data_IF_480006028113
#
_entry.id   IF_480006028113
#
_cell.length_a   1.000
_cell.length_b   1.000
_cell.length_c   1.000
_cell.angle_alpha   90.00
_cell.angle_beta   90.00
_cell.angle_gamma   90.00
#
_symmetry.space_group_name_H-M   'P 1'
#
loop_
_entity.id
_entity.type
_entity.pdbx_description
1 polymer ?
#
# COMPACT_ATOMS: atom_id res chain seq x y z
N UNK A 1 -21.60 5.73 -14.43
CA UNK A 1 -20.77 6.27 -13.14
C UNK A 1 -20.28 7.53 -13.68
N UNK A 2 -20.90 8.71 -12.99
CA UNK A 2 -20.73 10.31 -13.76
C UNK A 2 -19.81 10.41 -12.70
N UNK A 3 -18.29 11.59 -13.38
CA UNK A 3 -17.59 12.49 -13.03
C UNK A 3 -17.74 12.05 -11.40
N UNK A 4 -18.79 12.62 -10.94
CA UNK A 4 -18.89 13.44 -9.78
C UNK A 4 -19.11 12.09 -8.67
N UNK A 5 -19.73 11.04 -8.78
CA UNK A 5 -19.60 9.97 -8.26
C UNK A 5 -18.35 9.01 -8.65
N UNK A 6 -17.40 9.29 -9.36
CA UNK A 6 -16.29 9.22 -9.24
C UNK A 6 -15.20 9.42 -8.67
N UNK A 7 -15.13 10.81 -8.18
CA UNK A 7 -14.45 12.02 -7.66
C UNK A 7 -15.15 12.20 -6.06
N UNK A 8 -16.13 11.76 -5.52
CA UNK A 8 -17.15 11.55 -4.17
C UNK A 8 -15.89 9.96 -3.49
N UNK A 9 -15.80 8.74 -4.71
CA UNK A 9 -15.38 7.73 -3.94
C UNK A 9 -14.02 8.17 -4.07
N UNK A 10 -13.46 9.02 -4.54
CA UNK A 10 -11.78 9.52 -4.50
C UNK A 10 -11.48 9.81 -2.90
N UNK A 11 -12.54 10.69 -2.57
CA UNK A 11 -12.45 11.71 -0.97
C UNK A 11 -12.53 10.44 -0.04
N UNK A 12 -13.35 9.42 0.19
CA UNK A 12 -14.06 8.56 1.16
C UNK A 12 -12.95 7.82 0.85
N UNK A 13 -12.09 6.89 -0.21
CA UNK A 13 -10.87 6.57 -0.21
C UNK A 13 -9.60 7.20 0.44
N UNK A 14 -9.80 8.24 0.21
CA UNK A 14 -8.69 9.54 1.17
C UNK A 14 -8.97 9.55 2.22
N UNK A 15 -9.91 9.52 2.54
CA UNK A 15 -10.14 9.77 3.89
C UNK A 15 -10.24 8.63 4.61
N UNK A 16 -10.29 6.77 4.17
CA UNK A 16 -10.67 5.90 5.18
C UNK A 16 -9.39 5.55 5.00
N UNK A 17 -8.56 5.10 3.78
CA UNK A 17 -6.99 4.41 3.78
C UNK A 17 -6.03 4.94 3.86
N UNK A 18 -6.11 6.31 3.34
CA UNK A 18 -5.01 7.46 3.03
C UNK A 18 -4.42 8.75 3.99
N UNK A 19 -5.21 9.01 4.81
CA UNK A 19 -5.27 10.22 5.50
C UNK A 19 -4.48 9.70 6.59
N UNK A 20 -4.66 9.01 7.33
CA UNK A 20 -3.59 8.70 8.28
C UNK A 20 -2.19 8.37 8.07
N UNK A 21 -1.53 7.65 7.15
CA UNK A 21 -0.52 7.83 6.76
C UNK A 21 0.55 8.56 6.36
N UNK A 22 -0.49 9.49 5.29
CA UNK A 22 -0.14 10.74 4.50
C UNK A 22 0.45 11.46 6.28
N UNK A 23 -0.69 12.00 7.06
CA UNK A 23 -0.63 12.72 8.46
C UNK A 23 1.05 12.13 8.54
N UNK A 24 1.03 10.93 9.27
CA UNK A 24 2.51 10.84 10.00
C UNK A 24 3.48 10.82 9.43
N UNK A 25 3.32 10.38 7.77
CA UNK A 25 4.79 10.65 6.82
C UNK A 25 4.94 11.93 6.58
N UNK A 26 4.85 13.31 6.24
CA UNK A 26 4.94 14.29 6.94
C UNK A 26 4.54 15.49 7.95
N UNK A 27 3.88 14.57 9.60
CA UNK A 27 3.72 15.11 10.29
C UNK A 27 3.05 16.34 10.11
N UNK A 28 1.41 15.97 9.97
CA UNK A 28 0.59 17.35 9.52
C UNK A 28 -0.55 16.95 10.04
N UNK A 29 -1.31 18.19 10.24
CA UNK A 29 -2.99 17.85 10.24
C UNK A 29 -3.67 18.14 9.06
N UNK A 30 -4.65 17.14 8.14
CA UNK A 30 -5.10 17.62 7.42
C UNK A 30 -6.65 18.34 7.57
N UNK A 31 -5.96 19.69 7.04
CA UNK A 31 -7.65 20.50 6.85
C UNK A 31 -8.62 20.55 6.90
N UNK A 32 -8.31 20.10 5.26
CA UNK A 32 -9.74 20.36 4.08
C UNK A 32 -8.99 19.28 2.81
N UNK A 33 -9.83 18.52 2.31
CA UNK A 33 -9.14 17.67 0.77
C UNK A 33 -10.77 18.46 0.31
N UNK A 34 -10.49 18.67 -1.19
CA UNK A 34 -11.01 19.34 -2.28
C UNK A 34 -10.70 18.24 -3.31
N UNK A 35 -11.58 18.68 -4.54
CA UNK A 35 -11.27 17.91 -6.35
C UNK A 35 -10.28 19.49 -6.17
N UNK A 36 -9.09 18.38 -7.08
CA UNK A 36 -8.42 19.70 -8.42
C UNK A 36 -9.26 19.72 -9.52
N UNK A 37 -10.21 20.65 -9.79
CA UNK A 37 -10.73 20.94 -11.18
C UNK A 37 -10.19 21.83 -12.36
N UNK A 38 -8.69 22.37 -12.34
CA UNK A 38 -8.06 22.76 -12.86
C UNK A 38 -7.44 21.92 -14.18
N UNK A 39 -7.56 20.55 -14.21
CA UNK A 39 -7.31 19.74 -14.75
C UNK A 39 -8.59 18.67 -15.41
N UNK A 40 -9.43 18.63 -16.22
CA UNK A 40 -10.66 17.93 -16.14
C UNK A 40 -10.61 16.72 -16.60
N UNK A 41 -9.16 15.90 -16.27
CA UNK A 41 -8.84 15.06 -17.05
C UNK A 41 -8.23 13.96 -16.04
N UNK A 42 -7.73 14.26 -15.07
CA UNK A 42 -7.02 13.93 -13.49
C UNK A 42 -7.35 13.40 -12.49
N UNK A 43 -7.43 12.67 -11.74
CA UNK A 43 -8.32 12.40 -10.36
C UNK A 43 -7.61 12.75 -9.14
N UNK A 44 -6.88 14.00 -9.32
CA UNK A 44 -6.09 14.54 -8.55
C UNK A 44 -7.23 15.68 -7.01
N UNK A 45 -6.75 15.18 -6.29
CA UNK A 45 -7.13 16.01 -4.71
C UNK A 45 -6.16 16.95 -4.62
N UNK A 46 -7.04 18.37 -3.86
CA UNK A 46 -6.21 19.06 -3.28
C UNK A 46 -6.11 19.42 -1.81
N UNK A 47 -5.22 18.80 -1.14
CA UNK A 47 -5.29 18.48 0.39
C UNK A 47 -4.60 20.04 0.86
N UNK A 48 -5.25 20.39 1.87
CA UNK A 48 -4.81 21.32 2.90
C UNK A 48 -4.93 21.00 3.73
N UNK A 49 -3.65 21.25 4.43
CA UNK A 49 -2.64 20.96 5.99
C UNK A 49 -2.42 21.83 6.68
N UNK A 50 -2.16 21.82 7.90
CA UNK A 50 -1.09 22.59 8.80
C UNK A 50 0.20 21.97 9.41
N UNK A 51 1.25 22.32 9.29
CA UNK A 51 2.35 22.45 9.73
C UNK A 51 2.71 23.31 10.90
N UNK A 52 3.00 22.96 11.78
CA UNK A 52 3.45 23.97 13.05
C UNK A 52 2.96 25.11 13.29
N UNK A 53 2.51 26.01 12.61
CA UNK A 53 1.82 27.07 12.37
C UNK A 53 1.23 27.69 10.83
N UNK A 54 1.79 26.89 9.97
CA UNK A 54 1.65 27.66 8.04
C UNK A 54 0.54 26.29 7.78
N UNK A 55 -0.37 27.19 7.09
CA UNK A 55 -1.15 26.00 5.96
C UNK A 55 -0.54 26.49 4.75
N UNK A 56 -0.55 24.80 4.62
CA UNK A 56 0.32 24.43 2.78
C UNK A 56 -0.89 23.77 2.11
N UNK A 57 -0.52 23.19 0.37
CA UNK A 57 -1.52 22.54 0.05
C UNK A 57 -0.61 21.73 -0.80
N UNK A 58 -1.40 20.23 -0.85
CA UNK A 58 -0.27 19.17 -1.71
C UNK A 58 -1.14 18.96 -2.92
N UNK A 59 -0.63 18.15 -3.99
CA UNK A 59 -1.45 17.69 -4.87
C UNK A 59 -0.98 15.76 -4.63
N UNK A 60 -2.77 15.42 -4.44
CA UNK A 60 -2.33 14.26 -4.35
C UNK A 60 -3.11 13.44 -5.62
N UNK A 61 -2.36 12.38 -6.06
CA UNK A 61 -2.92 11.63 -7.22
C UNK A 61 -3.25 10.32 -6.09
N UNK A 62 -4.66 9.68 -6.75
CA UNK A 62 -4.91 8.21 -5.81
C UNK A 62 -4.96 7.69 -7.50
N UNK A 63 -4.47 6.48 -7.26
CA UNK A 63 -4.40 5.34 -8.10
C UNK A 63 -4.72 4.30 -7.69
N UNK A 64 -5.65 3.39 -8.47
CA UNK A 64 -6.25 1.85 -8.28
C UNK A 64 -5.43 1.17 -8.69
N UNK A 65 -5.21 0.23 -8.13
CA UNK A 65 -4.12 -0.68 -8.50
C UNK A 65 -5.00 -2.71 -8.85
N UNK A 66 -4.15 -2.70 -9.59
CA UNK A 66 -5.08 -4.60 -9.95
C UNK A 66 -3.66 -5.33 -9.30
N UNK A 67 -3.91 -6.66 -9.24
CA UNK A 67 -3.33 -7.46 -8.36
C UNK A 67 -1.51 -7.59 -9.32
N UNK A 68 -1.98 -7.44 -10.43
CA UNK A 68 -0.61 -7.84 -11.77
C UNK A 68 -0.17 -6.45 -11.61
N UNK A 69 -0.46 -5.10 -11.68
CA UNK A 69 0.11 -4.23 -11.87
C UNK A 69 1.43 -4.03 -10.61
N UNK A 70 1.09 -4.78 -9.49
CA UNK A 70 2.39 -4.66 -8.40
C UNK A 70 3.71 -4.91 -9.07
N UNK A 71 3.75 -5.84 -9.74
CA UNK A 71 4.94 -6.18 -10.26
C UNK A 71 5.69 -5.20 -11.62
N UNK A 72 4.66 -4.06 -11.94
CA UNK A 72 5.16 -2.65 -12.67
C UNK A 72 6.08 -1.73 -11.63
N UNK A 73 6.18 -2.46 -10.48
CA UNK A 73 6.88 -1.33 -9.31
C UNK A 73 7.61 -0.44 -9.87
N UNK A 74 8.17 -0.09 -11.07
CA UNK A 74 9.45 1.18 -11.26
C UNK A 74 8.50 2.16 -11.27
N UNK A 75 7.50 2.09 -11.61
CA UNK A 75 6.67 3.60 -11.69
C UNK A 75 5.51 3.98 -10.46
N UNK A 76 6.59 5.03 -10.05
CA UNK A 76 5.69 5.61 -8.77
C UNK A 76 5.15 6.89 -8.57
N UNK A 77 5.19 7.98 -10.01
CA UNK A 77 3.90 8.74 -10.34
C UNK A 77 4.42 9.15 -11.70
N UNK A 78 3.29 9.47 -12.28
CA UNK A 78 3.50 10.25 -13.65
C UNK A 78 3.22 12.00 -13.81
N UNK A 79 4.43 12.50 -13.94
CA UNK A 79 4.40 13.49 -14.14
C UNK A 79 4.44 14.29 -15.78
N UNK A 80 2.93 14.59 -15.75
CA UNK A 80 2.94 15.40 -17.70
C UNK A 80 3.52 16.05 -17.84
N UNK A 81 3.89 16.55 -19.47
CA UNK A 81 4.49 17.86 -20.25
C UNK A 81 3.45 18.91 -19.70
N UNK A 82 2.69 18.90 -19.41
CA UNK A 82 1.85 20.40 -19.02
C UNK A 82 2.51 20.85 -17.81
N UNK A 83 1.87 19.98 -17.52
CA UNK A 83 2.00 20.24 -15.29
C UNK A 83 4.01 20.56 -14.99
N UNK A 84 4.64 19.71 -15.84
CA UNK A 84 6.18 20.31 -15.92
C UNK A 84 6.29 21.60 -16.34
N UNK A 85 5.60 22.31 -17.26
CA UNK A 85 5.80 23.46 -17.93
C UNK A 85 4.96 24.39 -16.81
N UNK A 86 4.22 24.30 -16.22
CA UNK A 86 3.43 24.84 -15.04
C UNK A 86 4.02 25.33 -14.04
N UNK A 87 4.73 24.04 -13.59
CA UNK A 87 5.35 23.76 -12.19
C UNK A 87 6.89 24.68 -11.61
N UNK A 88 7.56 24.77 -13.51
CA UNK A 88 8.43 25.40 -13.97
C UNK A 88 8.50 26.77 -13.96
N UNK A 89 7.47 27.04 -14.84
CA UNK A 89 6.88 28.34 -14.80
C UNK A 89 6.86 29.04 -13.24
N UNK A 90 5.92 28.82 -12.28
CA UNK A 90 5.39 28.88 -10.89
C UNK A 90 7.03 28.96 -10.05
N UNK A 91 7.62 27.99 -10.24
CA UNK A 91 8.66 27.91 -10.08
C UNK A 91 10.20 29.28 -10.28
N UNK A 92 9.91 29.49 -11.32
CA UNK A 92 10.71 30.78 -11.72
C UNK A 92 10.43 31.93 -11.37
N UNK A 93 8.58 32.04 -11.11
CA UNK A 93 8.28 33.24 -10.21
C UNK A 93 8.25 33.14 -8.61
N UNK A 94 8.17 31.79 -8.37
CA UNK A 94 9.01 31.83 -6.76
C UNK A 94 10.31 32.43 -6.57
N UNK A 95 11.18 31.83 -7.01
CA UNK A 95 12.42 32.73 -7.23
C UNK A 95 12.66 34.52 -6.87
N UNK A 96 11.26 34.81 -7.57
CA UNK A 96 10.91 36.07 -7.59
C UNK A 96 9.96 36.85 -6.57
N UNK A 97 9.37 35.79 -5.70
CA UNK A 97 8.44 36.53 -4.93
C UNK A 97 7.97 35.88 -3.98
N UNK A 98 7.13 36.49 -2.63
CA UNK A 98 6.45 35.71 -1.07
C UNK A 98 4.81 35.54 -1.23
N UNK A 99 4.16 35.23 -1.15
CA UNK A 99 4.26 33.16 -1.08
C UNK A 99 3.38 32.74 -2.25
N UNK A 100 3.74 32.11 -3.03
CA UNK A 100 3.52 31.48 -4.68
C UNK A 100 2.58 30.17 -3.87
N UNK A 101 1.44 29.75 -4.77
CA UNK A 101 0.52 28.99 -4.57
C UNK A 101 0.92 27.18 -4.89
N UNK A 102 2.27 27.07 -5.06
CA UNK A 102 2.78 26.14 -5.44
C UNK A 102 2.71 24.71 -4.55
N UNK A 103 1.63 23.27 -4.94
CA UNK A 103 2.17 22.54 -4.01
C UNK A 103 3.66 22.00 -2.63
N UNK A 104 3.58 22.11 -1.73
CA UNK A 104 4.50 21.94 -0.97
C UNK A 104 5.08 20.88 -1.13
N UNK A 105 4.18 19.53 -1.53
CA UNK A 105 4.70 18.25 -2.05
C UNK A 105 3.88 17.40 -3.35
N UNK A 106 4.17 17.03 -4.03
CA UNK A 106 3.34 15.89 -5.15
C UNK A 106 3.46 14.36 -4.66
N UNK A 107 2.32 13.94 -4.36
CA UNK A 107 2.06 12.84 -3.80
C UNK A 107 0.95 11.92 -4.85
N UNK A 108 1.31 10.53 -4.67
CA UNK A 108 1.09 9.51 -5.12
C UNK A 108 0.32 8.53 -3.56
N UNK A 109 -0.68 8.45 -3.84
CA UNK A 109 -1.24 7.08 -2.93
C UNK A 109 -1.82 6.17 -4.25
N UNK A 110 -0.97 4.84 -4.03
CA UNK A 110 -1.84 3.18 -4.79
C UNK A 110 -2.72 2.70 -3.76
N UNK A 111 -4.19 2.19 -4.11
CA UNK A 111 -5.06 1.87 -4.07
C UNK A 111 -5.24 0.36 -3.67
N UNK A 112 -5.50 -0.93 -3.73
CA UNK A 112 -5.34 -1.94 -4.06
C UNK A 112 -7.13 -1.94 -3.93
N UNK A 113 -7.77 -2.77 -5.11
CA UNK A 113 -9.30 -3.12 -5.63
C UNK A 113 -9.75 -4.19 -5.80
N UNK A 114 -9.43 -5.24 -5.06
CA UNK A 114 -9.80 -6.56 -5.24
C UNK A 114 -11.36 -7.05 -5.83
N UNK A 115 -12.68 -6.23 -5.12
CA UNK A 115 -13.77 -6.30 -5.08
C UNK A 115 -14.22 -5.28 -5.05
N UNK A 116 -15.72 -4.76 -5.37
CA UNK A 116 -16.49 -3.57 -4.89
C UNK A 116 -16.75 -3.17 -3.24
N UNK A 117 -16.03 -2.25 -2.88
CA UNK A 117 -15.92 -1.80 -1.68
C UNK A 117 -14.83 -2.42 -0.57
N UNK A 118 -13.65 -3.52 -0.97
CA UNK A 118 -12.92 -3.90 -0.56
C UNK A 118 -11.25 -3.13 -1.16
N UNK A 119 -11.26 -1.87 -0.32
CA UNK A 119 -10.06 -1.13 -0.72
C UNK A 119 -8.97 -1.27 0.56
N UNK A 120 -7.56 -1.34 -0.08
CA UNK A 120 -6.68 -0.87 1.19
C UNK A 120 -5.20 -0.42 0.18
N UNK A 121 -4.60 0.17 1.45
CA UNK A 121 -3.42 1.25 0.68
C UNK A 121 -2.48 0.56 0.68
N UNK A 122 -2.06 0.01 -0.93
CA UNK A 122 -0.89 -0.51 -1.31
C UNK A 122 0.69 0.40 -0.84
N UNK A 123 0.69 1.93 -0.94
CA UNK A 123 2.18 2.53 -0.86
C UNK A 123 1.39 3.78 -1.49
N UNK A 124 2.61 4.74 -0.41
CA UNK A 124 2.15 5.88 -0.68
C UNK A 124 3.98 6.45 -0.86
N UNK A 125 3.66 7.09 -1.83
CA UNK A 125 5.08 8.12 -1.58
C UNK A 125 4.60 9.87 -1.86
N UNK A 126 5.88 10.64 -1.30
CA UNK A 126 5.79 11.98 -1.16
C UNK A 126 6.92 12.73 -1.60
N UNK A 127 7.07 13.36 -2.67
CA UNK A 127 8.00 13.77 -3.94
C UNK A 127 7.88 15.52 -2.50
N UNK A 128 9.52 15.79 -2.74
CA UNK A 128 9.80 17.32 -2.11
C UNK A 128 9.55 18.31 -3.46
N UNK A 129 8.62 19.13 -3.69
CA UNK A 129 8.25 19.59 -5.17
C UNK A 129 9.37 20.53 -5.46
N UNK A 130 10.33 21.08 -4.53
CA UNK A 130 11.44 22.05 -5.08
C UNK A 130 12.54 21.21 -5.57
N UNK A 131 12.90 20.34 -4.64
CA UNK A 131 14.37 19.12 -4.98
C UNK A 131 13.94 18.67 -6.36
N UNK A 132 12.61 18.55 -6.62
CA UNK A 132 12.49 17.70 -8.18
C UNK A 132 12.19 18.96 -9.35
N UNK A 133 11.96 20.06 -9.32
CA UNK A 133 12.18 20.73 -9.82
C UNK A 133 13.50 21.32 -9.91
N UNK A 134 14.23 21.29 -9.11
CA UNK A 134 15.60 21.34 -9.26
C UNK A 134 16.16 20.67 -10.38
N UNK A 135 15.60 19.04 -10.31
CA UNK A 135 16.33 18.91 -11.23
C UNK A 135 15.88 18.45 -12.28
N UNK A 136 14.64 18.62 -12.89
CA UNK A 136 13.86 19.11 -13.83
C UNK A 136 14.73 19.98 -14.51
N UNK A 137 14.92 21.36 -14.08
CA UNK A 137 15.76 22.53 -14.53
C UNK A 137 17.10 22.09 -14.79
N UNK A 138 17.80 22.08 -13.78
CA UNK A 138 19.03 21.36 -14.15
C UNK A 138 19.80 20.11 -15.65
N UNK A 139 18.67 19.69 -16.04
CA UNK A 139 18.45 18.23 -16.40
C UNK A 139 18.31 19.14 -18.07
N UNK A 140 17.49 20.16 -18.01
CA UNK A 140 16.55 20.94 -19.61
C UNK A 140 15.61 19.98 -19.64
N UNK A 141 14.82 19.47 -18.69
CA UNK A 141 13.38 18.16 -18.80
C UNK A 141 11.93 19.13 -19.17
N UNK A 142 11.52 19.17 -20.06
CA UNK A 142 10.34 19.90 -20.32
C UNK A 142 9.00 18.35 -20.80
N UNK A 143 9.65 17.54 -21.03
CA UNK A 143 9.04 16.70 -21.61
C UNK A 143 8.25 15.60 -20.32
N UNK A 144 7.42 14.94 -20.26
CA UNK A 144 6.69 14.02 -19.53
C UNK A 144 7.53 12.92 -19.37
N UNK A 145 7.62 12.49 -18.00
CA UNK A 145 8.32 11.78 -17.02
C UNK A 145 8.03 10.98 -16.05
N UNK A 146 8.12 9.46 -16.15
CA UNK A 146 8.19 8.55 -14.96
C UNK A 146 8.98 8.28 -14.28
N UNK A 147 8.42 9.30 -12.73
CA UNK A 147 8.84 8.73 -11.40
C UNK A 147 9.24 7.76 -10.55
N UNK A 148 10.59 7.10 -10.76
CA UNK A 148 10.97 6.05 -9.82
C UNK A 148 11.49 6.56 -8.70
N UNK A 149 11.32 5.17 -7.76
CA UNK A 149 12.41 5.39 -6.69
C UNK A 149 13.76 5.69 -7.14
N UNK A 150 14.26 4.68 -8.09
CA UNK A 150 15.69 4.53 -8.47
C UNK A 150 15.96 6.01 -8.92
N UNK A 151 15.37 6.57 -9.83
CA UNK A 151 15.49 8.01 -11.07
C UNK A 151 15.96 8.74 -9.25
N UNK A 152 14.63 9.16 -8.13
CA UNK A 152 15.21 9.98 -6.77
C UNK A 152 15.90 9.43 -6.49
N UNK A 153 16.31 8.64 -5.69
CA UNK A 153 18.02 8.03 -5.36
C UNK A 153 18.83 8.36 -5.99
N UNK A 154 19.08 7.83 -7.31
CA UNK A 154 20.37 7.95 -8.07
C UNK A 154 20.07 9.67 -8.54
N UNK A 155 19.92 10.54 -7.83
CA UNK A 155 19.79 11.57 -8.75
C UNK A 155 19.66 12.98 -6.99
N UNK A 156 19.38 12.16 -6.49
CA UNK A 156 19.23 12.59 -4.80
C UNK A 156 18.23 13.58 -4.65
N UNK A 157 17.26 13.41 -5.22
CA UNK A 157 15.92 14.05 -4.65
C UNK A 157 15.25 13.72 -3.88
N UNK A 158 14.57 14.55 -2.98
CA UNK A 158 14.28 14.36 -1.63
C UNK A 158 12.98 14.23 -1.86
N UNK A 159 12.53 12.61 -1.15
CA UNK A 159 11.16 12.14 -1.11
C UNK A 159 11.02 11.53 0.42
N UNK A 160 9.93 11.23 0.77
CA UNK A 160 9.49 9.72 1.44
C UNK A 160 8.23 8.88 1.26
N UNK A 161 8.69 7.58 0.77
CA UNK A 161 8.48 6.52 0.44
C UNK A 161 7.99 5.63 1.45
N UNK A 162 6.67 4.78 1.40
CA UNK A 162 6.15 3.79 2.54
C UNK A 162 5.22 2.45 1.69
N UNK A 163 6.19 1.70 1.49
CA UNK A 163 5.41 1.03 1.14
C UNK A 163 4.63 -0.14 2.33
N UNK A 164 3.23 -0.74 2.35
CA UNK A 164 2.77 -0.42 3.36
C UNK A 164 2.96 -2.40 3.10
N UNK A 165 3.06 -2.75 4.64
CA UNK A 165 3.67 -4.16 4.40
C UNK A 165 2.57 -5.49 4.59
N UNK A 166 1.72 -5.40 4.21
CA UNK A 166 0.42 -5.66 4.38
C UNK A 166 -0.29 -5.83 3.28
N UNK A 167 -0.45 -5.56 1.91
CA UNK A 167 -1.17 -6.35 0.62
C UNK A 167 -1.04 -7.57 0.34
N UNK A 168 0.23 -7.91 -0.25
CA UNK A 168 0.45 -9.03 -0.41
C UNK A 168 0.24 -10.27 0.35
N UNK A 169 0.50 -9.90 1.53
CA UNK A 169 0.11 -11.11 2.56
C UNK A 169 -1.42 -11.28 3.07
N UNK A 170 -2.31 -9.36 2.81
CA UNK A 170 -2.98 -10.02 2.85
C UNK A 170 -4.35 -10.18 2.16
N UNK A 171 -3.81 -10.11 0.50
CA UNK A 171 -4.21 -10.86 -0.41
C UNK A 171 -4.43 -12.21 -0.28
N UNK A 172 -2.85 -12.90 0.27
CA UNK A 172 -3.01 -14.06 -0.02
C UNK A 172 -4.30 -14.89 1.74
N UNK A 173 -4.16 -14.03 2.26
CA UNK A 173 -4.57 -14.46 3.76
C UNK A 173 -6.51 -14.21 3.03
N UNK A 174 -6.74 -13.31 2.11
CA UNK A 174 -8.53 -13.16 1.54
C UNK A 174 -8.49 -14.17 0.67
N UNK A 175 -7.75 -15.05 -0.14
CA UNK A 175 -7.68 -15.80 -0.88
C UNK A 175 -7.98 -17.22 -0.72
N UNK A 176 -6.98 -17.58 0.40
CA UNK A 176 -6.97 -18.45 1.13
C UNK A 176 -8.24 -19.25 1.28
N UNK A 177 -8.34 -20.38 1.19
CA UNK A 177 -9.26 -20.95 1.60
C UNK A 177 -9.31 -22.19 2.98
N UNK A 178 -8.31 -21.84 3.66
CA UNK A 178 -8.05 -22.51 4.78
C UNK A 178 -8.54 -21.75 6.01
N UNK A 179 -9.57 -22.30 6.80
CA UNK A 179 -10.34 -21.68 7.68
C UNK A 179 -9.42 -21.82 9.08
N UNK A 180 -9.47 -20.78 9.83
CA UNK A 180 -8.94 -20.91 11.05
C UNK A 180 -9.11 -19.86 11.55
N UNK A 181 -8.99 -20.40 13.06
CA UNK A 181 -9.93 -19.88 14.56
C UNK A 181 -8.69 -19.89 15.50
N UNK A 182 -8.89 -18.37 16.31
CA UNK A 182 -8.45 -18.76 18.05
C UNK A 182 -9.86 -19.16 18.65
N UNK A 183 -9.62 -20.10 19.83
CA UNK A 183 -11.01 -20.06 20.98
C UNK A 183 -10.80 -18.62 21.76
N UNK A 184 -9.93 -18.34 21.88
CA UNK A 184 -10.19 -16.80 22.85
C UNK A 184 -10.03 -15.31 21.99
N UNK A 185 -9.86 -15.93 20.42
CA UNK A 185 -9.25 -14.59 19.98
C UNK A 185 -8.53 -14.00 20.44
N UNK A 186 -7.21 -14.35 20.63
CA UNK A 186 -5.69 -13.35 21.02
C UNK A 186 -4.87 -13.20 19.62
N UNK A 187 -4.72 -11.86 19.69
CA UNK A 187 -3.71 -11.07 18.27
C UNK A 187 -3.13 -11.87 18.39
N UNK A 188 -1.88 -12.21 19.07
CA UNK A 188 -0.79 -13.33 18.97
C UNK A 188 -0.72 -14.82 18.22
N UNK A 189 -1.96 -15.84 18.84
CA UNK A 189 -2.31 -16.80 18.13
C UNK A 189 -2.83 -16.59 16.79
N UNK A 190 -3.54 -15.48 16.22
CA UNK A 190 -4.13 -15.11 14.97
C UNK A 190 -3.03 -14.55 14.32
N UNK A 191 -1.93 -13.89 14.47
CA UNK A 191 -1.03 -13.28 14.22
C UNK A 191 -0.11 -14.60 13.59
N UNK A 192 -0.16 -15.67 14.07
CA UNK A 192 1.29 -17.01 14.14
C UNK A 192 0.51 -17.80 13.41
N UNK A 193 -1.39 -17.94 12.89
CA UNK A 193 -2.04 -18.53 11.98
C UNK A 193 -2.14 -17.79 10.74
N UNK A 194 -1.76 -16.48 10.78
CA UNK A 194 -1.68 -15.82 9.55
C UNK A 194 -0.51 -15.95 8.91
N UNK A 195 0.64 -16.08 9.40
CA UNK A 195 1.93 -16.07 9.12
C UNK A 195 2.41 -17.07 8.56
N UNK A 196 1.43 -18.49 9.02
CA UNK A 196 1.68 -19.62 9.08
C UNK A 196 0.95 -20.11 7.48
N UNK A 197 -0.31 -19.51 7.23
CA UNK A 197 -1.21 -19.50 6.18
C UNK A 197 -0.29 -18.97 4.95
N UNK A 198 0.12 -17.50 4.75
CA UNK A 198 0.95 -16.98 4.00
C UNK A 198 2.08 -17.61 3.64
N UNK A 199 2.60 -18.53 4.15
CA UNK A 199 4.20 -19.12 3.86
C UNK A 199 3.57 -20.60 3.45
N UNK A 200 2.31 -20.86 3.70
CA UNK A 200 1.92 -22.52 3.06
C UNK A 200 1.26 -21.67 1.44
N UNK A 201 0.73 -20.71 1.15
CA UNK A 201 0.28 -20.35 0.02
C UNK A 201 1.67 -19.84 -0.79
N UNK A 202 2.20 -19.46 -0.11
CA UNK A 202 3.30 -18.63 -1.28
C UNK A 202 4.49 -20.36 -1.32
N UNK A 203 4.33 -21.41 -1.01
CA UNK A 203 4.76 -22.43 -1.33
C UNK A 203 3.83 -23.69 -2.13
N UNK A 204 2.71 -23.20 -2.48
CA UNK A 204 1.43 -23.40 -2.90
C UNK A 204 1.30 -25.28 -2.23
N UNK A 205 1.49 -25.05 -1.06
CA UNK A 205 0.61 -26.20 -0.35
C UNK A 205 -0.71 -26.03 0.35
N UNK A 206 -1.60 -24.34 -0.14
CA UNK A 206 -2.77 -24.18 0.30
C UNK A 206 -3.50 -25.38 0.56
N UNK A 207 -3.96 -26.09 -0.84
CA UNK A 207 -4.55 -27.49 -0.76
C UNK A 207 -4.72 -28.49 0.01
N UNK A 208 -3.36 -28.34 0.94
CA UNK A 208 -2.86 -29.74 1.46
C UNK A 208 -3.68 -28.99 3.39
N UNK A 209 -3.98 -28.39 3.57
CA UNK A 209 -4.17 -27.71 4.56
C UNK A 209 -5.90 -27.21 4.41
N UNK A 210 -6.61 -28.00 5.44
CA UNK A 210 -8.13 -27.77 5.65
C UNK A 210 -8.15 -26.49 6.77
N UNK A 211 -7.43 -26.45 7.72
CA UNK A 211 -7.99 -25.81 8.82
C UNK A 211 -6.95 -25.75 9.94
N UNK A 212 -6.86 -24.52 10.62
CA UNK A 212 -6.05 -24.46 11.55
C UNK A 212 -6.59 -23.67 12.93
N UNK A 213 -6.48 -24.79 14.27
CA UNK A 213 -7.42 -24.24 15.17
C UNK A 213 -6.33 -23.68 16.34
N UNK A 214 -6.27 -22.58 16.99
CA UNK A 214 -6.10 -22.43 18.57
C UNK A 214 -6.63 -22.51 19.82
N UNK A 215 -6.75 -23.75 20.07
CA UNK A 215 -7.02 -24.33 21.50
C UNK A 215 -6.78 -23.49 22.64
N UNK A 216 -7.09 -22.79 23.49
CA UNK A 216 -7.05 -21.96 24.49
C UNK A 216 -5.65 -22.89 25.29
N UNK A 217 -5.93 -24.34 25.43
CA UNK A 217 -5.00 -25.01 26.33
C UNK A 217 -3.94 -25.44 25.64
N UNK A 218 -3.32 -24.87 24.62
CA UNK A 218 -1.59 -25.20 24.79
C UNK A 218 -1.07 -24.74 22.72
N UNK A 219 -1.90 -25.75 22.31
CA UNK A 219 -1.46 -25.79 20.50
C UNK A 219 -2.38 -25.63 19.82
N UNK A 220 -1.86 -24.80 18.60
CA UNK A 220 -2.63 -24.82 17.00
C UNK A 220 -2.73 -26.27 16.61
N UNK A 221 -3.99 -26.28 16.02
CA UNK A 221 -4.48 -27.78 15.23
C UNK A 221 -3.89 -27.39 14.04
N UNK A 222 -3.53 -28.30 13.25
CA UNK A 222 -3.44 -27.98 11.83
C UNK A 222 -3.91 -29.09 11.13
N UNK A 223 -5.02 -29.21 10.87
CA UNK A 223 -6.08 -30.31 9.95
C UNK A 223 -5.03 -30.38 8.27
N UNK A 224 -4.69 -31.48 8.06
CA UNK A 224 -4.32 -31.55 6.76
C UNK A 224 -5.49 -32.38 5.92
N UNK A 225 -5.11 -32.95 4.73
CA UNK A 225 -6.56 -33.08 3.55
C UNK A 225 -5.66 -34.73 3.49
N UNK A 226 -6.76 -35.68 3.13
CA UNK A 226 -6.28 -37.04 3.06
C UNK A 226 -5.75 -37.10 1.73
N UNK A 227 -5.13 -36.96 0.98
CA UNK A 227 -4.24 -37.08 -0.23
C UNK A 227 -2.50 -36.32 0.56
N UNK A 228 -2.13 -36.85 1.41
CA UNK A 228 -1.26 -36.06 1.27
C UNK A 228 0.00 -37.10 1.48
N UNK A 229 1.22 -36.53 1.24
CA UNK A 229 2.51 -38.06 1.24
C UNK A 229 3.41 -37.25 2.26
N UNK A 230 4.50 -37.61 2.64
CA UNK A 230 5.65 -37.97 3.34
C UNK A 230 6.32 -36.50 3.36
N UNK A 231 6.12 -35.99 2.35
CA UNK A 231 7.41 -34.95 1.58
C UNK A 231 6.38 -33.48 1.65
N UNK A 232 5.00 -33.52 1.95
CA UNK A 232 4.06 -32.91 2.07
C UNK A 232 4.30 -32.43 3.61
N UNK A 233 4.15 -33.31 4.19
CA UNK A 233 4.11 -33.82 5.63
C UNK A 233 5.41 -32.50 6.17
N UNK A 234 6.45 -32.88 5.94
CA UNK A 234 7.45 -32.54 6.27
C UNK A 234 7.80 -30.71 5.87
N UNK A 235 7.12 -30.60 4.56
CA UNK A 235 7.46 -28.90 4.36
C UNK A 235 6.13 -28.50 5.02
N UNK A 236 4.71 -28.84 5.68
CA UNK A 236 4.14 -28.28 6.40
C UNK A 236 4.35 -28.10 8.01
N UNK A 237 5.27 -29.01 8.54
CA UNK A 237 5.78 -29.38 9.34
C UNK A 237 7.09 -28.13 9.85
N UNK A 238 7.92 -27.80 8.37
CA UNK A 238 8.56 -26.99 8.63
C UNK A 238 8.35 -26.06 8.85
N UNK A 239 7.29 -25.29 8.05
CA UNK A 239 6.46 -23.94 7.79
C UNK A 239 6.07 -23.66 8.86
N UNK A 240 5.17 -24.93 9.85
CA UNK A 240 4.49 -24.35 10.81
C UNK A 240 5.18 -24.60 11.99
N UNK A 241 6.68 -24.90 12.32
CA UNK A 241 8.25 -24.83 13.35
C UNK A 241 8.85 -23.49 13.21
N UNK A 242 8.05 -22.64 12.10
CA UNK A 242 8.64 -21.60 12.07
C UNK A 242 7.55 -20.01 11.74
N UNK A 243 6.70 -20.74 12.33
CA UNK A 243 5.40 -19.58 12.56
C UNK A 243 4.65 -19.90 13.81
N UNK A 244 4.55 -21.06 14.06
CA UNK A 244 3.31 -21.37 15.19
C UNK A 244 4.09 -21.90 16.09
N UNK A 245 4.01 -21.39 17.43
CA UNK A 245 4.97 -21.81 18.60
C UNK A 245 4.82 -23.62 19.54
N UNK A 246 3.80 -24.04 19.21
CA UNK A 246 3.25 -24.75 19.85
C UNK A 246 1.64 -25.20 18.48
N UNK A 247 2.43 -26.32 17.95
CA UNK A 247 1.11 -27.08 17.11
C UNK A 247 1.29 -28.46 16.96
N UNK A 248 0.05 -29.51 16.75
CA UNK A 248 -0.04 -30.76 16.02
C UNK A 248 -0.78 -30.91 14.84
N UNK A 249 0.01 -31.43 13.71
CA UNK A 249 -0.82 -32.19 12.91
C UNK A 249 -1.63 -33.09 12.66
N UNK A 250 -2.51 -32.98 11.86
CA UNK A 250 -3.76 -34.03 12.63
C UNK A 250 -4.15 -34.22 10.52
N UNK A 251 -4.49 -35.64 10.59
CA UNK A 251 -5.53 -35.84 9.16
C UNK A 251 -6.55 -36.58 10.15
N UNK A 252 -7.77 -36.81 9.69
CA UNK A 252 -8.93 -36.71 10.34
C UNK A 252 -9.15 -37.16 11.55
N UNK A 253 -8.33 -36.10 12.25
CA UNK A 253 -8.60 -36.10 13.74
C UNK A 253 -7.01 -37.11 14.12
N UNK A 254 -6.14 -37.58 13.75
CA UNK A 254 -5.16 -38.90 13.97
C UNK A 254 -4.06 -37.95 13.98
N UNK A 255 -3.19 -38.14 14.84
CA UNK A 255 -1.98 -37.32 15.13
C UNK A 255 -1.14 -37.81 14.38
N UNK A 256 -0.42 -36.90 13.25
CA UNK A 256 0.47 -37.56 11.95
C UNK A 256 1.82 -36.61 12.07
N UNK A 257 2.05 -35.39 12.85
CA UNK A 257 3.65 -35.08 13.05
C UNK A 257 2.90 -33.79 14.47
#
# INVERSE_FOLDING_TARGET
>A
MSINEVLENYIKIFNFNIRNEFEKMINVEVISVKKDNRYDIDNNLIIKYCDENSNYVNEFKIEFTQKNDFDKSSIVYILDEFKIKQLKKEFIELKNLIPVLMPKNICLSRVYESAPFTTALADILVIDTISLLQYLEKNDIDEMIFITTKLLDENNISYKYLKTKNEKEKIILENSFILYESQNKKDDEISQMQKFIIDIEKNNLGDCIDMLFYSSNQKCIIEICDEYNREILQKVEEIAKNNIKNFIILNNGEDVA
#
